data_IF_678608062215
#
_entry.id   IF_678608062215
#
_cell.length_a   1.000
_cell.length_b   1.000
_cell.length_c   1.000
_cell.angle_alpha   90.00
_cell.angle_beta   90.00
_cell.angle_gamma   90.00
#
_symmetry.space_group_name_H-M   'P 1'
#
loop_
_entity.id
_entity.type
_entity.pdbx_description
1 polymer ?
#
# COMPACT_ATOMS: atom_id res chain seq x y z
N UNK A 1 -13.85 8.03 18.16
CA UNK A 1 -13.60 8.28 16.70
C UNK A 1 -12.08 8.63 16.55
N UNK A 2 -11.28 9.09 16.64
CA UNK A 2 -10.01 9.96 16.73
C UNK A 2 -9.13 8.64 16.62
N UNK A 3 -9.10 7.90 17.67
CA UNK A 3 -8.04 6.91 17.78
C UNK A 3 -8.50 5.75 16.63
N UNK A 4 -9.11 5.82 15.85
CA UNK A 4 -9.91 4.36 14.60
C UNK A 4 -8.79 5.43 13.74
N UNK A 5 -9.25 6.36 13.60
CA UNK A 5 -8.08 7.21 12.41
C UNK A 5 -6.62 7.13 12.13
N UNK A 6 -6.13 7.36 13.64
CA UNK A 6 -4.54 6.97 14.05
C UNK A 6 -4.01 5.50 13.67
N UNK A 7 -4.97 4.55 14.05
CA UNK A 7 -5.18 3.49 13.91
C UNK A 7 -4.87 2.55 12.23
N UNK A 8 -5.47 3.57 11.37
CA UNK A 8 -5.53 3.46 9.79
C UNK A 8 -4.20 3.95 9.37
N UNK A 9 -4.09 5.21 10.23
CA UNK A 9 -2.78 5.71 9.75
C UNK A 9 -1.23 4.69 10.46
N UNK A 10 -1.84 4.29 11.12
CA UNK A 10 -0.40 3.65 12.08
C UNK A 10 -0.46 2.30 10.99
N UNK A 11 -0.98 1.63 10.38
CA UNK A 11 -1.60 0.42 9.75
C UNK A 11 -0.67 0.64 8.22
N UNK A 12 -1.28 1.88 7.79
CA UNK A 12 -0.75 1.95 6.33
C UNK A 12 0.73 2.51 6.56
N UNK A 13 1.45 3.33 7.39
CA UNK A 13 2.95 3.59 7.79
C UNK A 13 3.79 2.65 8.13
N UNK A 14 2.93 1.36 9.20
CA UNK A 14 4.05 0.28 9.28
C UNK A 14 4.16 -0.85 8.39
N UNK A 15 2.55 -0.78 7.33
CA UNK A 15 2.80 -2.03 6.61
C UNK A 15 3.59 -2.08 5.38
N UNK A 16 4.26 -1.03 4.79
CA UNK A 16 5.72 -1.19 4.45
C UNK A 16 7.00 -2.00 4.85
N UNK A 17 6.96 -1.01 6.10
CA UNK A 17 7.76 -1.56 7.53
C UNK A 17 8.24 -2.61 7.81
N UNK A 18 7.13 -3.33 8.06
CA UNK A 18 6.47 -4.25 8.78
C UNK A 18 7.62 -5.63 8.26
N UNK A 19 8.05 -6.30 9.28
CA UNK A 19 8.79 -7.67 9.26
C UNK A 19 8.85 -8.46 10.47
N UNK A 20 9.35 -9.49 11.25
CA UNK A 20 9.63 -10.17 11.83
C UNK A 20 10.97 -11.17 11.62
N UNK A 21 12.32 -11.11 12.11
CA UNK A 21 12.89 -11.87 12.01
C UNK A 21 12.95 -13.10 12.26
N UNK A 22 11.60 -13.75 13.49
CA UNK A 22 11.38 -14.79 14.37
C UNK A 22 10.31 -15.82 13.22
N UNK A 23 9.88 -15.71 12.17
CA UNK A 23 8.69 -16.36 11.60
C UNK A 23 9.90 -17.17 10.00
N UNK A 24 8.59 -18.17 9.87
CA UNK A 24 9.11 -19.23 9.09
C UNK A 24 8.86 -18.14 7.82
N UNK A 25 8.47 -17.40 7.49
CA UNK A 25 8.77 -16.42 6.20
C UNK A 25 9.11 -14.72 6.92
N UNK A 26 9.69 -14.11 7.00
CA UNK A 26 10.36 -13.11 7.73
C UNK A 26 9.31 -11.68 7.06
N UNK A 27 8.94 -11.68 5.63
CA UNK A 27 8.28 -10.74 5.03
C UNK A 27 6.89 -10.96 4.78
N UNK A 28 6.79 -11.57 3.68
CA UNK A 28 5.20 -11.40 3.24
C UNK A 28 4.31 -12.14 4.42
N UNK A 29 4.59 -13.21 5.05
CA UNK A 29 4.04 -13.71 6.27
C UNK A 29 3.14 -13.03 7.29
N UNK A 30 4.86 -12.16 7.57
CA UNK A 30 3.78 -11.42 8.46
C UNK A 30 3.60 -10.15 8.56
N UNK A 31 3.18 -9.74 7.05
CA UNK A 31 2.75 -8.53 6.37
C UNK A 31 1.16 -8.97 6.33
N UNK A 32 1.25 -10.02 5.77
CA UNK A 32 -0.17 -10.77 5.51
C UNK A 32 -1.19 -11.01 6.93
N UNK A 33 -0.70 -11.23 7.41
CA UNK A 33 -0.78 -11.60 9.51
C UNK A 33 -0.98 -10.07 9.72
N UNK A 34 0.01 -9.03 9.79
CA UNK A 34 -0.36 -7.82 10.32
C UNK A 34 -2.04 -7.30 9.63
N UNK A 35 -1.21 -7.68 7.98
CA UNK A 35 -3.16 -6.39 7.33
C UNK A 35 -4.31 -7.09 7.98
N UNK A 36 -4.23 -8.27 8.08
CA UNK A 36 -5.24 -9.64 8.12
C UNK A 36 -5.56 -8.72 9.48
N UNK A 37 -5.11 -8.97 10.35
CA UNK A 37 -5.59 -8.91 11.91
C UNK A 37 -5.63 -7.42 12.36
N UNK A 38 -4.94 -6.85 11.85
CA UNK A 38 -5.18 -5.00 12.02
C UNK A 38 -6.61 -4.82 11.79
N UNK A 39 -6.59 -5.34 9.75
CA UNK A 39 -8.16 -4.77 9.47
C UNK A 39 -9.33 -5.52 9.71
N UNK A 40 -9.18 -6.71 9.65
CA UNK A 40 -10.79 -6.68 10.42
C UNK A 40 -10.81 -6.65 12.39
N UNK A 41 -9.86 -6.47 13.09
CA UNK A 41 -10.29 -6.00 14.27
C UNK A 41 -10.50 -4.26 14.35
N UNK A 42 -10.16 -3.65 12.85
CA UNK A 42 -10.37 -2.05 12.49
C UNK A 42 -12.03 -2.43 12.43
N UNK A 43 -12.21 -3.11 11.51
CA UNK A 43 -13.63 -3.60 10.97
C UNK A 43 -14.44 -3.96 12.46
N UNK A 44 -13.93 -4.52 13.11
CA UNK A 44 -14.73 -4.36 14.32
C UNK A 44 -15.39 -3.41 15.33
N UNK A 45 -14.17 -2.48 15.59
CA UNK A 45 -14.17 -1.13 16.22
C UNK A 45 -15.07 -0.90 15.31
N UNK A 46 -14.74 -0.60 14.25
CA UNK A 46 -15.95 0.87 12.98
C UNK A 46 -17.43 0.27 13.21
N UNK A 47 -17.47 -1.35 13.39
CA UNK A 47 -19.20 -1.77 13.74
C UNK A 47 -19.56 -1.33 14.82
N UNK A 48 -18.49 -1.65 15.84
CA UNK A 48 -18.82 -1.54 17.37
C UNK A 48 -19.01 0.07 17.71
N UNK A 49 -18.31 1.07 17.02
CA UNK A 49 -18.38 2.40 17.28
C UNK A 49 -20.02 2.74 16.35
N UNK A 50 -20.26 2.27 15.08
CA UNK A 50 -21.96 2.11 14.69
C UNK A 50 -22.49 1.96 15.40
N UNK A 51 -22.97 1.11 16.09
CA UNK A 51 -24.07 0.72 16.89
C UNK A 51 -24.14 1.21 18.17
N UNK A 52 -22.92 1.86 18.72
CA UNK A 52 -22.92 2.70 20.16
C UNK A 52 -23.16 3.98 19.64
N UNK A 53 -23.00 4.61 18.64
CA UNK A 53 -22.85 5.90 18.37
C UNK A 53 -24.26 6.07 17.77
N UNK A 54 -24.81 4.97 16.78
CA UNK A 54 -25.45 5.94 15.89
C UNK A 54 -27.01 5.10 15.89
N UNK A 55 -26.47 3.48 16.49
CA UNK A 55 -27.94 2.64 16.96
C UNK A 55 -28.14 2.09 15.37
N UNK A 56 -27.49 2.31 14.27
CA UNK A 56 -27.62 2.23 12.69
C UNK A 56 -26.51 1.63 12.05
N UNK A 57 -26.48 0.35 11.04
CA UNK A 57 -24.88 0.51 11.12
C UNK A 57 -25.39 0.80 9.31
N UNK A 58 -25.09 1.97 9.38
CA UNK A 58 -24.90 2.40 7.54
C UNK A 58 -24.03 2.04 6.56
N UNK A 59 -24.40 1.29 5.83
CA UNK A 59 -23.17 0.89 4.74
C UNK A 59 -23.06 1.29 3.72
N UNK A 60 -22.05 2.14 2.89
CA UNK A 60 -22.19 2.82 1.42
C UNK A 60 -21.68 1.72 0.03
N UNK A 61 -22.34 1.57 -0.40
CA UNK A 61 -22.45 0.64 -1.63
C UNK A 61 -22.07 1.91 -2.75
N UNK A 62 -21.15 1.20 -3.58
CA UNK A 62 -21.28 1.92 -4.76
C UNK A 62 -20.91 0.43 -5.91
N UNK A 63 -21.21 0.70 -7.12
CA UNK A 63 -20.83 -0.33 -8.17
C UNK A 63 -19.47 -0.79 -8.17
N UNK A 64 -18.58 -0.49 -7.81
CA UNK A 64 -17.06 -0.54 -7.71
C UNK A 64 -16.93 -1.71 -6.42
N UNK A 65 -17.78 -1.34 -4.77
CA UNK A 65 -17.81 -2.34 -4.15
C UNK A 65 -18.49 -3.65 -4.36
N UNK A 66 -19.48 -3.54 -5.40
CA UNK A 66 -20.43 -4.72 -5.72
C UNK A 66 -19.72 -5.62 -6.47
N UNK A 67 -18.52 -4.99 -7.16
CA UNK A 67 -17.78 -5.57 -8.11
C UNK A 67 -16.65 -6.47 -6.71
N UNK A 68 -15.91 -5.83 -6.13
CA UNK A 68 -14.99 -6.13 -4.77
C UNK A 68 -15.75 -7.18 -4.33
N UNK A 69 -17.29 -7.02 -3.79
CA UNK A 69 -17.68 -8.47 -3.21
C UNK A 69 -18.09 -9.84 -4.27
N UNK A 70 -18.07 -9.09 -5.45
CA UNK A 70 -18.51 -10.49 -6.44
C UNK A 70 -17.73 -10.96 -6.75
N UNK A 71 -15.71 -10.54 -6.62
CA UNK A 71 -15.02 -11.11 -6.83
C UNK A 71 -14.67 -11.48 -5.50
N UNK A 72 -14.75 -11.33 -4.17
CA UNK A 72 -14.56 -12.03 -3.12
C UNK A 72 -15.55 -13.17 -3.26
N UNK A 73 -17.17 -12.73 -3.50
CA UNK A 73 -17.80 -14.42 -3.50
C UNK A 73 -17.24 -15.38 -5.00
N UNK A 74 -16.43 -15.13 -5.80
CA UNK A 74 -15.63 -16.11 -6.61
C UNK A 74 -14.68 -16.69 -6.18
N UNK A 75 -13.96 -15.84 -4.73
CA UNK A 75 -12.87 -16.43 -4.76
C UNK A 75 -12.77 -17.01 -3.03
N UNK A 76 -14.33 -17.01 -2.66
CA UNK A 76 -15.24 -18.06 -1.72
C UNK A 76 -15.25 -19.50 -2.29
N UNK A 77 -16.14 -19.12 -3.32
CA UNK A 77 -16.47 -20.22 -4.18
C UNK A 77 -15.08 -21.36 -4.42
N UNK A 78 -14.32 -20.64 -5.19
CA UNK A 78 -13.03 -20.92 -5.56
C UNK A 78 -12.17 -21.52 -4.60
N UNK A 79 -12.56 -21.46 -3.16
CA UNK A 79 -11.71 -22.00 -1.96
C UNK A 79 -12.67 -23.34 -1.81
N UNK A 80 -13.70 -23.10 -1.55
CA UNK A 80 -15.04 -24.02 -1.02
C UNK A 80 -15.13 -25.13 -2.27
N UNK A 81 -14.60 -25.04 -3.65
CA UNK A 81 -14.37 -26.13 -4.29
C UNK A 81 -12.99 -26.55 -4.37
N UNK A 82 -12.11 -26.67 -4.10
CA UNK A 82 -10.45 -26.02 -4.01
C UNK A 82 -10.08 -27.71 -3.40
N UNK A 83 -9.35 -28.61 -4.18
CA UNK A 83 -9.32 -29.66 -3.52
C UNK A 83 -8.27 -29.75 -2.34
N UNK A 84 -7.31 -28.44 -2.45
CA UNK A 84 -6.58 -28.44 -1.39
C UNK A 84 -6.98 -27.47 -0.63
N UNK A 85 -7.64 -27.25 0.52
CA UNK A 85 -8.06 -26.51 1.54
C UNK A 85 -6.89 -25.57 1.82
N UNK A 86 -5.61 -26.42 2.99
CA UNK A 86 -4.76 -25.33 3.50
C UNK A 86 -4.20 -24.67 2.45
N UNK A 87 -3.20 -24.97 1.13
CA UNK A 87 -2.88 -24.18 -0.22
C UNK A 87 -3.53 -23.05 -0.18
N UNK A 88 -5.51 -23.37 -0.19
CA UNK A 88 -5.65 -22.27 -0.65
C UNK A 88 -6.23 -21.54 0.02
N UNK A 89 -5.94 -21.98 1.39
CA UNK A 89 -6.40 -20.45 2.51
C UNK A 89 -4.70 -20.01 2.57
N UNK A 90 -4.07 -20.20 3.03
CA UNK A 90 -2.63 -19.37 3.21
C UNK A 90 -1.78 -19.44 2.12
N UNK A 91 -2.12 -19.68 1.04
CA UNK A 91 -0.93 -19.63 -0.21
C UNK A 91 -0.33 -20.60 -0.58
N UNK A 92 0.49 -20.16 -1.58
CA UNK A 92 1.29 -21.43 -2.35
C UNK A 92 2.27 -21.21 -0.70
N UNK A 93 3.29 -22.12 -1.51
CA UNK A 93 4.33 -22.77 -0.55
C UNK A 93 5.81 -21.27 -0.74
N UNK A 94 5.71 -20.59 0.17
CA UNK A 94 6.57 -19.68 0.43
C UNK A 94 6.11 -18.56 0.11
N UNK A 95 4.97 -18.57 -1.20
CA UNK A 95 4.49 -17.18 -1.40
C UNK A 95 2.60 -16.80 -0.52
N UNK A 96 2.74 -16.23 0.12
CA UNK A 96 1.28 -16.10 0.85
C UNK A 96 0.52 -15.37 0.31
N UNK A 97 0.90 -14.43 -0.67
CA UNK A 97 -0.26 -13.43 -1.05
C UNK A 97 -1.43 -14.04 -1.94
N UNK A 98 -1.30 -15.02 -2.46
CA UNK A 98 -2.47 -15.58 -3.29
C UNK A 98 -3.45 -16.79 -2.54
N UNK A 99 -3.08 -16.46 -1.25
CA UNK A 99 -4.13 -17.45 -0.72
C UNK A 99 -5.26 -16.56 -0.56
N UNK A 100 -6.85 -17.40 -0.04
CA UNK A 100 -8.05 -16.33 0.56
C UNK A 100 -7.49 -15.67 1.88
N UNK A 101 -6.47 -16.04 2.48
CA UNK A 101 -6.19 -14.91 3.98
C UNK A 101 -5.40 -13.36 3.07
N UNK A 102 -5.06 -13.70 2.15
CA UNK A 102 -4.59 -12.31 1.50
C UNK A 102 -5.69 -11.74 0.52
N UNK A 103 -6.81 -12.33 0.40
CA UNK A 103 -7.56 -11.43 -0.32
C UNK A 103 -8.69 -11.36 0.39
N UNK A 104 -8.92 -11.83 1.78
CA UNK A 104 -9.60 -11.21 3.10
C UNK A 104 -8.98 -10.49 3.18
N UNK A 105 -8.14 -9.88 3.60
CA UNK A 105 -7.20 -8.97 4.56
C UNK A 105 -7.29 -7.41 3.58
N UNK A 106 -7.13 -7.48 2.17
CA UNK A 106 -7.34 -6.94 0.64
C UNK A 106 -8.71 -6.11 1.43
N UNK A 107 -9.82 -7.02 0.92
CA UNK A 107 -11.09 -6.92 1.54
C UNK A 107 -11.35 -6.10 2.24
N UNK A 108 -10.96 -6.79 3.78
CA UNK A 108 -11.34 -5.62 4.68
C UNK A 108 -10.25 -4.80 5.25
N UNK A 109 -9.36 -4.45 4.67
CA UNK A 109 -8.62 -3.17 4.49
C UNK A 109 -9.44 -2.13 3.32
N UNK A 110 -9.92 -2.53 2.18
CA UNK A 110 -10.66 -1.34 1.58
C UNK A 110 -12.06 -1.07 1.91
N UNK A 111 -12.72 -1.76 2.32
CA UNK A 111 -13.97 -1.91 3.12
C UNK A 111 -13.68 -0.76 4.05
N UNK A 112 -12.46 -0.96 5.21
CA UNK A 112 -12.47 0.27 5.76
C UNK A 112 -12.34 1.61 5.50
N UNK A 113 -11.27 1.74 4.07
CA UNK A 113 -11.08 2.96 3.83
C UNK A 113 -12.01 3.32 3.05
N UNK A 114 -12.97 2.42 2.43
CA UNK A 114 -14.02 3.29 1.75
C UNK A 114 -15.26 3.55 2.52
N UNK A 115 -15.68 3.03 3.58
CA UNK A 115 -16.75 3.54 4.55
C UNK A 115 -16.15 4.15 5.40
N UNK A 116 -14.78 5.36 5.83
CA UNK A 116 -14.74 5.78 6.56
C UNK A 116 -13.71 6.70 5.77
N UNK A 117 -13.52 6.68 4.47
CA UNK A 117 -13.28 8.19 3.19
C UNK A 117 -14.48 9.26 3.46
N UNK A 118 -14.25 9.91 4.23
CA UNK A 118 -15.22 11.38 3.62
C UNK A 118 -13.91 12.91 3.55
N UNK A 119 -15.17 13.74 2.64
CA UNK A 119 -13.79 14.52 1.94
C UNK A 119 -14.02 15.81 3.32
N UNK A 120 -14.74 16.17 3.87
CA UNK A 120 -15.11 17.36 4.43
C UNK A 120 -15.45 17.06 6.30
N UNK A 121 -16.06 16.43 7.11
CA UNK A 121 -16.26 15.96 8.44
C UNK A 121 -14.84 16.13 9.31
N UNK A 122 -15.54 16.66 10.51
CA UNK A 122 -14.28 16.42 11.45
C UNK A 122 -14.10 14.61 11.98
N UNK A 123 -13.14 14.71 11.89
CA UNK A 123 -12.72 13.21 12.35
C UNK A 123 -12.51 11.85 11.59
N UNK A 124 -13.28 12.82 10.00
CA UNK A 124 -12.57 11.40 8.98
C UNK A 124 -11.17 11.19 8.25
N UNK A 125 -10.93 10.23 7.30
CA UNK A 125 -9.58 9.71 6.93
C UNK A 125 -9.51 10.89 5.57
N UNK A 126 -8.20 11.65 5.96
CA UNK A 126 -8.18 12.39 4.46
C UNK A 126 -7.38 11.51 3.46
N UNK A 127 -7.70 11.49 2.31
CA UNK A 127 -6.86 10.70 1.44
C UNK A 127 -5.62 11.14 1.19
N UNK A 128 -5.03 12.28 0.93
CA UNK A 128 -3.91 13.07 1.06
C UNK A 128 -3.10 12.54 2.40
N UNK A 129 -3.51 12.62 3.57
CA UNK A 129 -2.52 11.85 4.58
C UNK A 129 -2.54 10.57 4.07
N UNK A 130 -3.24 9.81 4.24
CA UNK A 130 -2.78 8.64 3.95
C UNK A 130 -1.36 8.64 2.94
N UNK A 131 -1.75 8.92 2.08
CA UNK A 131 -0.90 9.20 0.71
C UNK A 131 0.25 9.95 0.91
N UNK A 132 0.46 10.54 2.09
CA UNK A 132 1.58 11.10 2.46
C UNK A 132 2.26 10.24 3.47
N UNK A 133 1.54 9.43 3.90
CA UNK A 133 1.65 8.56 5.01
C UNK A 133 2.51 7.52 4.59
N UNK A 134 2.17 6.84 3.71
CA UNK A 134 2.76 5.61 2.84
C UNK A 134 3.95 6.25 2.01
N UNK A 135 4.03 7.31 1.90
CA UNK A 135 5.36 7.99 0.89
C UNK A 135 6.31 8.22 2.18
N UNK A 136 5.95 8.66 3.12
CA UNK A 136 6.75 8.87 4.09
C UNK A 136 7.39 7.87 4.98
N UNK A 137 6.47 6.22 4.85
CA UNK A 137 6.77 5.17 5.30
C UNK A 137 7.95 4.29 4.23
N UNK A 138 7.34 4.93 2.97
CA UNK A 138 8.48 4.08 1.33
C UNK A 138 9.62 4.56 1.53
N UNK A 139 9.84 5.80 1.99
CA UNK A 139 11.43 7.20 2.22
C UNK A 139 12.00 5.85 3.46
N UNK A 140 11.69 5.28 4.53
CA UNK A 140 12.43 4.87 5.92
C UNK A 140 12.35 3.25 4.58
N UNK A 141 12.08 2.75 3.60
CA UNK A 141 12.25 1.38 3.20
C UNK A 141 13.40 1.44 2.25
N UNK A 142 13.42 2.59 1.77
CA UNK A 142 14.40 3.02 0.80
C UNK A 142 16.00 3.21 1.83
N UNK A 143 15.90 4.28 2.58
CA UNK A 143 16.51 4.69 3.57
C UNK A 143 17.65 2.96 3.88
N UNK A 144 16.47 1.87 4.47
CA UNK A 144 16.76 0.77 5.20
C UNK A 144 17.72 -0.25 3.95
N UNK A 145 17.24 0.11 2.56
CA UNK A 145 17.82 -0.83 0.96
C UNK A 145 18.96 -0.36 1.18
N UNK A 146 19.25 1.16 1.07
CA UNK A 146 20.26 1.91 1.11
C UNK A 146 22.02 1.55 1.85
N UNK A 147 21.24 1.58 3.21
CA UNK A 147 21.73 0.77 4.38
C UNK A 147 22.33 -0.79 4.09
N UNK A 148 21.47 -1.44 3.55
CA UNK A 148 21.35 -2.97 3.39
C UNK A 148 22.78 -3.13 2.12
N UNK A 149 22.71 -2.22 1.46
CA UNK A 149 23.47 -1.98 -0.02
C UNK A 149 24.68 -1.72 0.54
N UNK A 150 25.25 -0.82 1.63
CA UNK A 150 26.69 -0.62 2.00
C UNK A 150 26.93 -1.27 3.05
N UNK A 151 25.81 -2.38 3.30
CA UNK A 151 26.68 -3.85 4.23
C UNK A 151 26.15 -2.93 5.81
N UNK A 152 25.68 -2.01 6.35
CA UNK A 152 25.48 -1.31 7.50
C UNK A 152 25.03 -2.09 8.44
N UNK A 153 23.91 -2.84 7.98
CA UNK A 153 23.15 -3.80 8.76
C UNK A 153 24.22 -4.84 9.72
N UNK A 154 24.82 -5.66 8.84
CA UNK A 154 25.46 -6.55 8.61
C UNK A 154 26.81 -6.41 9.78
N UNK A 155 27.22 -4.89 9.75
CA UNK A 155 28.71 -4.59 10.89
C UNK A 155 28.16 -4.59 11.83
N UNK A 156 26.66 -4.44 12.56
CA UNK A 156 26.01 -4.45 13.97
C UNK A 156 26.13 -5.84 14.85
N UNK A 157 26.65 -5.60 16.04
CA UNK A 157 27.38 -7.03 16.69
C UNK A 157 25.80 -7.78 17.16
N UNK A 158 26.11 -9.20 16.98
CA UNK A 158 24.68 -9.77 17.51
C UNK A 158 23.56 -10.47 16.58
N UNK A 159 23.02 -8.66 16.19
CA UNK A 159 21.61 -8.22 15.70
C UNK A 159 21.96 -8.20 14.12
N UNK A 160 22.97 -8.19 13.44
CA UNK A 160 23.06 -7.60 11.91
C UNK A 160 22.90 -9.09 10.79
N UNK A 161 22.60 -10.18 11.88
CA UNK A 161 22.06 -11.81 10.66
C UNK A 161 20.93 -11.72 10.61
N UNK A 162 20.16 -10.75 11.36
CA UNK A 162 18.67 -11.28 11.23
C UNK A 162 18.24 -9.92 10.70
N UNK A 163 18.80 -9.02 9.90
CA UNK A 163 18.27 -7.58 9.32
C UNK A 163 17.83 -8.14 8.25
N UNK A 164 17.22 -8.08 7.59
CA UNK A 164 16.55 -7.98 6.23
C UNK A 164 17.17 -7.26 4.75
N UNK A 165 17.42 -7.69 3.37
CA UNK A 165 17.82 -6.42 2.58
C UNK A 165 17.18 -5.61 2.48
N UNK A 166 15.54 -5.91 2.01
CA UNK A 166 14.60 -4.19 2.56
C UNK A 166 13.28 -4.95 3.59
N UNK A 167 12.89 -4.01 3.90
CA UNK A 167 11.61 -3.93 4.54
C UNK A 167 10.48 -4.51 3.66
N UNK A 168 10.17 -3.97 2.56
CA UNK A 168 8.94 -4.17 1.35
C UNK A 168 9.05 -5.74 0.97
N UNK A 169 10.25 -5.93 0.49
CA UNK A 169 10.12 -7.03 -0.45
C UNK A 169 11.64 -7.78 0.18
N UNK A 170 11.34 -9.10 0.01
CA UNK A 170 12.86 -9.94 -0.22
C UNK A 170 13.65 -10.39 -1.43
N UNK A 171 13.12 -9.69 -2.69
CA UNK A 171 13.47 -9.90 -3.63
C UNK A 171 13.80 -8.04 -4.06
N UNK A 172 15.21 -8.34 -4.99
CA UNK A 172 15.44 -7.10 -5.83
C UNK A 172 14.26 -6.84 -7.23
N UNK A 173 13.98 -7.80 -7.35
CA UNK A 173 12.81 -7.37 -8.36
C UNK A 173 11.65 -7.02 -8.26
N UNK A 174 11.02 -7.87 -6.73
CA UNK A 174 10.21 -7.09 -5.86
C UNK A 174 10.32 -5.65 -5.56
N UNK A 175 11.26 -5.86 -4.98
CA UNK A 175 11.79 -4.36 -4.62
C UNK A 175 11.99 -3.30 -5.56
N UNK A 176 12.27 -3.12 -6.95
CA UNK A 176 12.30 -2.17 -8.04
C UNK A 176 11.17 -2.12 -8.57
N UNK A 177 10.27 -3.14 -8.23
CA UNK A 177 8.72 -3.19 -8.70
C UNK A 177 7.89 -1.99 -7.60
N UNK A 178 8.05 -2.53 -6.34
CA UNK A 178 7.93 -1.34 -5.58
C UNK A 178 8.46 0.36 -5.47
N UNK A 179 9.79 0.89 -5.99
CA UNK A 179 10.32 1.65 -6.71
C UNK A 179 9.83 2.46 -7.56
N UNK A 180 9.47 1.60 -8.44
CA UNK A 180 8.84 2.25 -9.42
C UNK A 180 7.05 2.79 -9.20
N UNK A 181 6.88 1.93 -8.42
CA UNK A 181 5.10 2.85 -7.66
C UNK A 181 5.45 3.79 -7.14
N UNK A 182 6.39 3.71 -6.16
CA UNK A 182 6.83 4.84 -5.09
C UNK A 182 7.19 6.40 -6.34
N UNK A 183 8.29 6.15 -6.91
CA UNK A 183 8.38 7.20 -7.68
C UNK A 183 6.84 7.41 -8.71
N UNK A 184 6.31 6.74 -9.44
CA UNK A 184 5.63 7.29 -9.76
C UNK A 184 4.42 8.18 -8.98
N UNK A 185 4.38 7.31 -7.76
CA UNK A 185 3.42 8.25 -7.14
C UNK A 185 3.87 9.65 -6.33
N UNK A 186 4.93 9.71 -6.28
CA UNK A 186 5.57 10.77 -6.00
C UNK A 186 5.93 11.78 -6.74
N UNK A 187 5.98 11.40 -8.13
CA UNK A 187 6.25 11.97 -9.07
C UNK A 187 4.77 13.15 -9.31
N UNK A 188 3.57 12.11 -9.20
CA UNK A 188 1.88 12.63 -9.27
C UNK A 188 2.17 13.66 -8.23
N UNK A 189 2.30 13.33 -7.24
CA UNK A 189 2.36 14.76 -5.66
C UNK A 189 2.67 15.65 -6.13
N UNK A 190 4.34 15.76 -6.55
CA UNK A 190 5.08 16.47 -7.04
C UNK A 190 4.67 17.48 -8.01
N UNK A 191 3.72 16.76 -8.91
CA UNK A 191 3.48 17.87 -10.20
C UNK A 191 2.24 18.62 -10.14
N UNK A 192 0.95 17.70 -9.49
CA UNK A 192 -0.28 17.77 -9.37
C UNK A 192 -1.04 18.50 -8.05
N UNK A 193 0.36 18.50 -6.93
CA UNK A 193 -0.02 18.84 -5.82
C UNK A 193 -0.25 20.47 -5.55
N UNK A 194 -1.13 21.12 -5.23
CA UNK A 194 -1.86 22.57 -5.40
C UNK A 194 -1.46 22.68 -4.13
N UNK A 195 -0.64 23.99 -3.46
CA UNK A 195 0.13 24.49 -2.26
C UNK A 195 1.05 23.50 -1.46
N UNK A 196 1.66 23.07 -1.80
CA UNK A 196 2.72 22.43 -1.78
C UNK A 196 3.98 22.94 -1.15
N UNK A 197 4.10 23.11 -0.21
CA UNK A 197 4.96 23.34 0.86
C UNK A 197 6.84 23.59 0.33
N UNK A 198 7.95 24.08 0.85
CA UNK A 198 9.28 24.04 0.17
C UNK A 198 9.56 22.80 0.77
N UNK A 199 9.15 22.68 2.16
CA UNK A 199 10.02 21.36 2.46
C UNK A 199 9.23 20.04 2.17
N UNK A 200 7.94 20.27 1.71
CA UNK A 200 7.53 19.10 0.98
C UNK A 200 7.44 18.78 -0.23
N UNK A 201 7.95 19.57 -0.61
CA UNK A 201 8.77 20.23 -2.52
C UNK A 201 10.12 19.21 -2.49
N UNK A 202 11.09 19.38 -1.12
CA UNK A 202 12.00 19.05 -1.25
C UNK A 202 12.23 17.96 -0.70
N UNK A 203 11.47 17.05 -0.05
CA UNK A 203 11.18 15.50 0.40
C UNK A 203 10.90 14.61 -0.82
N UNK A 204 9.94 15.36 -1.68
CA UNK A 204 9.61 14.73 -2.79
C UNK A 204 10.54 14.39 -3.85
N UNK A 205 11.60 15.39 -3.87
CA UNK A 205 12.39 15.36 -5.15
C UNK A 205 13.63 14.22 -4.30
N UNK A 206 13.71 14.49 -2.79
CA UNK A 206 14.62 13.56 -2.66
C UNK A 206 14.39 11.82 -2.22
N UNK A 207 13.39 11.94 -2.50
CA UNK A 207 12.61 10.69 -2.81
C UNK A 207 12.61 9.89 -3.84
N UNK A 208 12.51 10.83 -4.65
CA UNK A 208 12.37 10.81 -6.32
C UNK A 208 13.91 10.17 -6.74
N UNK A 209 14.77 11.23 -6.26
CA UNK A 209 16.07 10.88 -6.61
C UNK A 209 16.51 9.80 -6.33
N UNK A 210 16.40 9.17 -4.74
CA UNK A 210 16.82 8.06 -4.11
C UNK A 210 16.13 6.66 -4.62
N UNK A 211 15.08 7.45 -4.99
CA UNK A 211 14.09 5.72 -5.49
C UNK A 211 14.79 5.34 -7.16
N UNK A 212 14.64 6.73 -8.09
CA UNK A 212 15.26 6.49 -8.92
C UNK A 212 16.59 5.63 -9.12
N UNK A 213 17.91 6.52 -8.69
CA UNK A 213 19.13 5.69 -8.14
C UNK A 213 19.05 4.24 -7.72
N UNK A 214 18.20 3.87 -7.03
CA UNK A 214 17.90 2.24 -6.40
C UNK A 214 17.46 1.57 -7.75
N UNK A 215 16.61 1.88 -8.49
CA UNK A 215 16.26 1.57 -9.86
C UNK A 215 17.16 1.11 -11.02
N UNK A 216 18.28 2.20 -10.91
CA UNK A 216 19.72 1.78 -11.91
C UNK A 216 20.19 1.03 -11.50
N UNK A 217 20.72 0.65 -9.98
CA UNK A 217 21.47 0.17 -9.26
C UNK A 217 20.59 -1.36 -9.42
N UNK A 218 20.00 -1.64 -9.28
CA UNK A 218 18.90 -2.56 -9.42
C UNK A 218 18.80 -3.39 -10.89
N UNK A 219 18.74 -2.31 -12.11
CA UNK A 219 18.61 -2.77 -13.26
C UNK A 219 17.61 -3.75 -14.22
N UNK A 220 16.47 -3.80 -13.15
CA UNK A 220 15.45 -4.89 -13.51
C UNK A 220 14.84 -4.05 -14.58
N UNK A 221 14.56 -4.97 -15.88
CA UNK A 221 13.41 -4.63 -17.15
C UNK A 221 11.82 -4.73 -16.60
N UNK A 222 11.53 -4.99 -16.25
CA UNK A 222 10.17 -4.70 -15.72
C UNK A 222 9.54 -3.55 -14.95
N UNK A 223 10.45 -3.29 -14.43
CA UNK A 223 10.26 -2.20 -13.20
C UNK A 223 10.81 -1.22 -13.98
N UNK A 224 11.23 -0.68 -15.06
CA UNK A 224 11.07 -0.13 -16.04
C UNK A 224 9.78 0.10 -16.75
N UNK A 225 9.34 -0.77 -17.41
CA UNK A 225 8.40 -0.76 -18.09
C UNK A 225 7.14 -0.38 -17.54
N UNK A 226 6.82 -0.49 -16.41
CA UNK A 226 5.97 -0.24 -15.54
C UNK A 226 6.28 1.23 -15.22
N UNK A 227 7.04 1.93 -15.05
CA UNK A 227 7.70 3.23 -14.60
C UNK A 227 7.23 3.89 -15.82
N UNK A 228 7.84 3.61 -17.14
CA UNK A 228 7.72 4.46 -18.40
C UNK A 228 5.75 4.31 -18.74
N UNK A 229 4.91 3.01 -18.71
CA UNK A 229 4.33 2.86 -18.97
C UNK A 229 3.11 4.16 -17.73
N UNK A 230 3.18 3.99 -16.55
CA UNK A 230 2.70 4.71 -15.93
C UNK A 230 2.77 6.11 -16.04
N UNK A 231 4.21 6.83 -16.10
CA UNK A 231 4.52 8.15 -16.74
C UNK A 231 3.83 8.54 -17.87
N UNK A 232 3.67 7.30 -18.93
CA UNK A 232 2.78 7.76 -20.21
C UNK A 232 1.25 8.18 -19.72
N UNK A 233 0.47 7.12 -19.11
CA UNK A 233 -0.58 7.17 -18.78
C UNK A 233 -0.82 8.87 -18.13
N UNK A 234 -0.08 8.97 -17.08
CA UNK A 234 0.28 10.11 -16.27
C UNK A 234 0.24 11.24 -17.32
N UNK A 235 1.37 11.71 -17.92
CA UNK A 235 1.32 12.49 -18.58
C UNK A 235 -0.12 12.54 -19.75
N UNK A 236 -0.55 11.11 -19.96
CA UNK A 236 -1.77 11.43 -21.02
C UNK A 236 -3.31 12.36 -20.37
N UNK A 237 -2.94 12.41 -18.63
CA UNK A 237 -4.33 12.28 -18.26
C UNK A 237 -3.64 13.62 -17.45
N UNK A 238 -2.54 14.49 -17.48
CA UNK A 238 -2.42 16.07 -17.55
C UNK A 238 -3.01 16.71 -18.67
N UNK A 239 -2.29 15.88 -19.86
CA UNK A 239 -2.65 16.65 -21.27
C UNK A 239 -4.60 16.27 -21.17
N UNK A 240 -5.05 15.81 -20.49
CA UNK A 240 -6.75 15.91 -20.71
C UNK A 240 -7.43 16.58 -19.63
N UNK A 241 -7.20 16.84 -18.85
CA UNK A 241 -7.11 18.05 -18.22
C UNK A 241 -6.69 19.20 -18.14
N UNK A 242 -5.42 19.64 -19.53
CA UNK A 242 -5.28 20.60 -19.82
C UNK A 242 -6.65 21.21 -20.81
N UNK A 243 -7.01 20.17 -21.76
CA UNK A 243 -7.58 19.69 -22.57
C UNK A 243 -8.86 20.27 -22.64
N UNK A 244 -9.43 19.55 -21.52
CA UNK A 244 -10.99 19.53 -21.37
C UNK A 244 -11.24 20.75 -20.27
N UNK A 245 -10.00 21.03 -19.57
CA UNK A 245 -10.73 21.69 -17.93
C UNK A 245 -11.15 21.35 -16.90
N UNK A 246 -11.24 19.94 -16.81
CA UNK A 246 -11.70 19.31 -15.84
C UNK A 246 -10.63 18.51 -14.88
N UNK A 247 -11.06 19.35 -13.74
CA UNK A 247 -9.98 19.16 -12.95
C UNK A 247 -10.47 17.16 -12.36
N UNK A 248 -9.36 16.74 -13.04
CA UNK A 248 -9.17 15.14 -12.51
C UNK A 248 -9.12 14.73 -11.48
N UNK A 249 -9.41 14.31 -10.25
CA UNK A 249 -8.51 13.76 -8.80
C UNK A 249 -7.22 13.47 -8.87
N UNK A 250 -6.38 13.54 -8.72
CA UNK A 250 -4.85 13.51 -8.17
C UNK A 250 -4.39 11.92 -8.37
N UNK A 251 -5.44 11.04 -7.86
CA UNK A 251 -5.39 9.87 -7.14
C UNK A 251 -5.91 8.84 -7.72
N UNK A 252 -7.10 9.21 -9.09
CA UNK A 252 -7.19 8.33 -9.48
C UNK A 252 -5.83 7.96 -10.40
N UNK A 253 -5.18 8.57 -10.50
CA UNK A 253 -4.32 8.03 -12.10
C UNK A 253 -3.15 7.35 -11.57
N UNK A 254 -2.66 6.90 -10.38
CA UNK A 254 -1.85 5.30 -10.36
C UNK A 254 -2.14 4.35 -10.40
N UNK A 255 -3.49 4.65 -9.12
CA UNK A 255 -4.70 3.55 -8.69
C UNK A 255 -5.41 2.68 -10.15
N UNK A 256 -5.51 3.56 -11.50
CA UNK A 256 -6.46 3.07 -12.07
C UNK A 256 -5.34 1.86 -13.08
N UNK A 257 -3.89 2.20 -13.03
CA UNK A 257 -2.99 1.44 -13.44
C UNK A 257 -2.39 0.20 -12.75
N UNK A 258 -2.53 0.16 -11.25
CA UNK A 258 -2.19 -1.10 -10.51
C UNK A 258 -3.31 -2.16 -10.54
N UNK A 259 -4.53 -1.89 -10.94
CA UNK A 259 -5.36 -2.79 -10.68
C UNK A 259 -6.13 -3.03 -11.92
#
# INVERSE_FOLDING_TARGET
MKIFKYLIYFLVFLFPLFWLPFSFEAIEFNKLYFLFFLSWFLVFLWILGQIIEKKEVSFRYNLFDLLVFAFLILILLSFAFSKDKVISFFGSYLRFSDGLLAFLSFFGFCFLIRNNLKIKEEGEIEVLKIFKILLFSSFFVILWTYLSLFGVWQKIPSIGKYFVFSPASFSIYSQSIFLAIIFTLAFSYLFLGEGLKKIEKGFLILLLILSFVLLLIFDFNPAWFILILSLIFFSFILAFEKVFGEKIHLFLVPISIIV
#
